data_IF_274667767032
#
_entry.id   IF_274667767032
#
_cell.length_a   1.000
_cell.length_b   1.000
_cell.length_c   1.000
_cell.angle_alpha   90.00
_cell.angle_beta   90.00
_cell.angle_gamma   90.00
#
_symmetry.space_group_name_H-M   'P 1'
#
loop_
_entity.id
_entity.type
_entity.pdbx_description
1 polymer ?
#
# COMPACT_ATOMS: atom_id res chain seq x y z
N UNK A 1 -0.67 -1.19 -9.84
CA UNK A 1 0.05 -1.41 -8.46
C UNK A 1 -0.91 -1.57 -7.93
N UNK A 2 -1.87 -3.20 -7.84
CA UNK A 2 -2.31 -3.71 -6.83
C UNK A 2 -2.31 -5.25 -6.91
N UNK A 3 -1.35 -5.47 -6.14
CA UNK A 3 -0.79 -6.93 -6.08
C UNK A 3 -0.72 -7.69 -5.19
N UNK A 4 -1.53 -7.47 -4.27
CA UNK A 4 -1.30 -8.82 -2.83
C UNK A 4 -1.80 -10.15 -3.06
N UNK A 5 -2.48 -10.72 -4.20
CA UNK A 5 -2.50 -11.76 -4.01
C UNK A 5 -1.58 -12.07 -5.26
N UNK A 6 -0.60 -11.38 -5.94
CA UNK A 6 0.14 -11.89 -6.58
C UNK A 6 1.65 -12.00 -5.77
N UNK A 7 2.02 -11.06 -4.80
CA UNK A 7 2.77 -10.93 -3.94
C UNK A 7 2.39 -12.12 -2.69
N UNK A 8 1.10 -11.76 -2.51
CA UNK A 8 1.07 -13.66 -1.49
C UNK A 8 1.14 -14.59 -2.07
N UNK A 9 1.49 -14.84 -3.27
CA UNK A 9 1.64 -16.00 -3.88
C UNK A 9 3.06 -16.30 -4.27
N UNK A 10 3.76 -14.93 -4.80
CA UNK A 10 5.17 -15.57 -5.13
C UNK A 10 5.62 -15.19 -3.59
N UNK A 11 5.41 -15.06 -2.52
CA UNK A 11 5.96 -15.11 -1.00
C UNK A 11 5.76 -17.06 -0.97
N UNK A 12 4.50 -17.32 -1.75
CA UNK A 12 4.34 -18.77 -1.06
C UNK A 12 5.41 -19.62 -2.47
N UNK A 13 5.42 -19.58 -4.01
CA UNK A 13 6.33 -20.08 -4.76
C UNK A 13 7.77 -19.87 -3.99
N UNK A 14 7.96 -19.64 -2.99
CA UNK A 14 9.40 -19.36 -2.76
C UNK A 14 9.99 -18.19 -3.59
N UNK A 15 9.45 -17.47 -4.05
CA UNK A 15 10.04 -16.57 -5.20
C UNK A 15 10.56 -15.19 -3.87
N UNK A 16 10.53 -14.87 -2.96
CA UNK A 16 10.43 -13.90 -2.54
C UNK A 16 11.36 -14.22 -0.98
N UNK A 17 11.30 -13.18 0.08
CA UNK A 17 11.98 -13.71 1.59
C UNK A 17 11.32 -14.77 2.20
N UNK A 18 12.13 -15.05 2.52
CA UNK A 18 12.64 -16.41 3.83
C UNK A 18 13.13 -16.06 4.91
N UNK A 19 12.46 -16.43 6.27
CA UNK A 19 13.18 -16.27 7.22
C UNK A 19 12.77 -17.06 8.17
N UNK A 20 13.71 -17.90 8.73
CA UNK A 20 13.17 -18.81 9.42
C UNK A 20 13.60 -18.27 10.86
N UNK A 21 13.19 -18.85 12.05
CA UNK A 21 12.44 -19.13 13.39
C UNK A 21 12.62 -20.18 13.99
N UNK A 22 13.74 -20.29 15.25
CA UNK A 22 13.76 -21.37 15.72
C UNK A 22 15.42 -21.48 16.15
N UNK A 23 15.59 -22.62 17.00
CA UNK A 23 17.05 -22.67 17.89
C UNK A 23 17.54 -24.40 17.14
N UNK A 24 16.36 -25.09 16.76
CA UNK A 24 17.09 -26.36 16.59
C UNK A 24 15.97 -26.87 15.13
N UNK A 25 16.80 -27.94 14.49
CA UNK A 25 15.93 -28.66 13.62
C UNK A 25 14.57 -28.95 13.41
N UNK A 26 13.44 -28.98 14.91
CA UNK A 26 12.66 -29.61 15.56
C UNK A 26 11.90 -28.45 15.62
N UNK A 27 12.06 -27.27 15.64
CA UNK A 27 11.44 -25.64 16.43
C UNK A 27 11.45 -25.07 15.30
N UNK A 28 12.19 -25.27 13.74
CA UNK A 28 12.31 -24.61 13.09
C UNK A 28 11.13 -24.07 12.49
N UNK A 29 10.53 -22.37 12.37
CA UNK A 29 9.91 -22.45 11.48
C UNK A 29 10.48 -21.61 10.06
N UNK A 30 9.51 -22.05 9.32
CA UNK A 30 9.70 -20.81 7.90
C UNK A 30 9.18 -20.43 7.54
N UNK A 31 9.32 -18.87 7.91
CA UNK A 31 8.06 -17.45 7.13
C UNK A 31 8.59 -16.67 6.21
N UNK A 32 7.16 -16.91 5.08
CA UNK A 32 7.70 -16.61 3.63
C UNK A 32 7.15 -15.24 3.55
N UNK A 33 7.72 -13.93 3.19
CA UNK A 33 7.55 -12.31 2.99
C UNK A 33 7.86 -11.86 1.85
N UNK A 34 6.87 -10.85 1.51
CA UNK A 34 7.74 -10.01 0.75
C UNK A 34 7.49 -8.45 1.33
N UNK A 35 8.55 -7.71 1.14
CA UNK A 35 8.86 -6.22 0.94
C UNK A 35 7.72 -5.29 -0.03
N UNK A 36 6.77 -4.88 0.87
CA UNK A 36 5.61 -3.88 0.79
C UNK A 36 5.37 -2.46 1.09
N UNK A 37 5.41 -1.94 0.43
CA UNK A 37 5.82 -0.01 0.69
C UNK A 37 4.09 0.32 1.69
N UNK A 38 4.26 1.04 2.97
CA UNK A 38 3.36 1.44 3.41
C UNK A 38 2.42 1.91 3.00
N UNK A 39 2.09 2.68 2.24
CA UNK A 39 0.89 3.40 1.42
C UNK A 39 0.30 2.23 0.85
N UNK A 40 0.82 1.55 -0.02
CA UNK A 40 0.56 0.33 -0.71
C UNK A 40 -0.52 -0.64 0.14
N UNK A 41 0.11 -0.86 1.62
CA UNK A 41 -0.31 -2.03 1.86
C UNK A 41 -1.51 -1.54 2.96
N UNK A 42 -1.77 -0.57 3.29
CA UNK A 42 -2.89 0.50 4.19
C UNK A 42 -4.09 0.62 2.75
N UNK A 43 -3.66 1.39 2.08
CA UNK A 43 -4.24 1.41 1.12
C UNK A 43 -5.26 0.17 -0.06
N UNK A 44 -4.74 -1.01 0.36
CA UNK A 44 -5.28 -2.65 -0.25
C UNK A 44 -5.62 -2.75 1.11
N UNK A 45 -5.72 -3.04 2.38
CA UNK A 45 -6.56 -3.09 3.13
C UNK A 45 -7.29 -2.43 3.22
N UNK A 46 -7.60 -0.73 3.34
CA UNK A 46 -8.56 -0.36 3.73
C UNK A 46 -9.43 -0.48 2.47
N UNK A 47 -8.97 -0.86 1.31
CA UNK A 47 -9.88 -1.17 0.26
C UNK A 47 -10.82 -2.33 0.24
N UNK A 48 -9.93 -3.52 0.95
CA UNK A 48 -10.15 -4.92 1.35
C UNK A 48 -11.78 -4.62 2.19
N UNK A 49 -11.29 -4.37 3.38
CA UNK A 49 -12.50 -3.60 4.27
C UNK A 49 -13.60 -3.24 3.59
N UNK A 50 -13.27 -2.13 2.90
CA UNK A 50 -14.65 -1.08 2.37
C UNK A 50 -15.54 -2.13 1.41
N UNK A 51 -14.37 -3.26 0.21
CA UNK A 51 -15.52 -4.09 -0.87
C UNK A 51 -15.89 -5.09 0.61
N UNK A 52 -15.35 -4.97 1.35
CA UNK A 52 -16.18 -6.91 1.88
C UNK A 52 -17.49 -6.64 2.56
N UNK A 53 -18.07 -4.95 2.63
CA UNK A 53 -19.51 -4.25 3.38
C UNK A 53 -20.43 -4.34 2.13
N UNK A 54 -19.73 -4.84 1.18
CA UNK A 54 -20.55 -4.84 -0.33
C UNK A 54 -20.68 -6.09 -0.84
N UNK A 55 -19.71 -6.73 -0.46
CA UNK A 55 -19.87 -8.12 -1.29
C UNK A 55 -20.15 -9.42 0.10
N UNK A 56 -20.92 -10.26 -0.77
CA UNK A 56 -21.15 -11.47 0.23
C UNK A 56 -19.66 -11.80 0.55
N UNK A 57 -18.91 -12.31 1.66
CA UNK A 57 -17.71 -12.66 2.20
C UNK A 57 -18.22 -13.78 3.13
N UNK A 58 -17.37 -14.76 2.66
CA UNK A 58 -17.79 -16.34 3.70
C UNK A 58 -16.86 -15.71 5.38
N UNK A 59 -17.25 -16.06 6.07
CA UNK A 59 -16.79 -16.04 7.86
C UNK A 59 -15.02 -16.09 8.46
N UNK A 60 -14.55 -17.22 7.11
CA UNK A 60 -13.24 -17.52 7.10
C UNK A 60 -12.76 -16.36 6.12
N UNK A 61 -13.02 -15.50 4.75
CA UNK A 61 -12.39 -13.94 5.12
C UNK A 61 -12.34 -13.36 5.72
N UNK A 62 -13.39 -13.02 6.44
CA UNK A 62 -13.54 -12.08 7.20
C UNK A 62 -12.91 -12.34 8.58
N UNK A 63 -12.25 -13.47 8.90
CA UNK A 63 -11.29 -13.78 9.58
C UNK A 63 -10.19 -13.50 9.32
N UNK A 64 -9.75 -13.84 8.47
CA UNK A 64 -8.83 -13.72 7.70
C UNK A 64 -8.06 -11.94 7.00
N UNK A 65 -9.25 -11.22 6.90
CA UNK A 65 -9.27 -9.93 6.93
C UNK A 65 -8.88 -9.04 7.87
N UNK A 66 -9.55 -9.92 9.28
CA UNK A 66 -8.95 -8.88 10.81
C UNK A 66 -8.19 -9.57 11.49
N UNK A 67 -7.49 -10.55 10.66
CA UNK A 67 -5.90 -11.23 11.19
C UNK A 67 -4.75 -10.68 10.36
N UNK A 68 -5.09 -9.66 9.00
CA UNK A 68 -4.27 -8.78 8.07
C UNK A 68 -3.85 -7.42 9.13
N UNK A 69 -5.53 -7.06 9.04
CA UNK A 69 -5.58 -5.49 10.31
C UNK A 69 -5.09 -5.54 10.97
N UNK A 70 -5.09 -6.71 11.88
CA UNK A 70 -4.56 -6.86 13.58
C UNK A 70 -2.95 -7.06 13.32
N UNK A 71 -2.73 -7.10 12.26
CA UNK A 71 -0.65 -7.39 12.34
C UNK A 71 -0.53 -5.91 11.76
N UNK A 72 -1.13 -5.33 10.74
CA UNK A 72 -0.73 -4.27 10.31
C UNK A 72 -0.64 -3.00 11.75
N UNK A 73 -1.88 -3.27 12.38
CA UNK A 73 -2.23 -2.41 13.62
C UNK A 73 -0.83 -2.46 14.64
N UNK A 74 -0.90 -3.38 14.92
CA UNK A 74 0.59 -3.77 15.82
C UNK A 74 1.57 -3.32 15.24
N UNK A 75 1.89 -3.56 13.87
CA UNK A 75 3.58 -3.45 13.29
C UNK A 75 3.57 -1.93 13.03
N UNK A 76 2.61 -1.31 12.90
CA UNK A 76 2.52 0.40 13.05
C UNK A 76 3.20 1.10 14.27
N UNK A 77 1.92 0.54 15.69
CA UNK A 77 2.47 0.89 16.95
C UNK A 77 3.81 0.29 17.21
N UNK A 78 4.44 -0.85 16.73
CA UNK A 78 5.64 -0.79 17.33
C UNK A 78 6.48 -0.06 16.82
N UNK A 79 6.40 0.40 15.13
CA UNK A 79 7.16 0.64 14.84
C UNK A 79 7.66 2.85 14.75
N UNK A 80 6.42 2.99 15.65
CA UNK A 80 5.61 4.59 16.10
C UNK A 80 4.83 4.68 16.67
N UNK A 81 4.47 4.40 18.10
CA UNK A 81 3.14 4.43 18.55
C UNK A 81 2.26 5.84 18.31
N UNK A 82 2.98 6.93 18.15
CA UNK A 82 2.12 8.00 17.96
C UNK A 82 2.26 8.36 16.13
N UNK A 83 2.76 8.26 15.44
CA UNK A 83 2.51 7.69 13.72
C UNK A 83 1.77 7.02 13.64
N UNK A 84 2.13 5.87 14.32
CA UNK A 84 1.07 4.57 14.50
C UNK A 84 -0.16 4.89 14.07
N UNK A 85 -1.02 5.23 15.40
CA UNK A 85 -2.64 6.07 15.80
C UNK A 85 -2.76 6.83 14.78
N UNK A 86 -2.24 7.73 13.89
CA UNK A 86 -2.63 8.35 12.81
C UNK A 86 -2.75 7.57 11.39
N UNK A 87 -2.17 6.77 11.08
CA UNK A 87 -1.84 5.92 10.52
C UNK A 87 -3.30 4.72 10.27
N UNK A 88 -3.68 4.36 11.65
CA UNK A 88 -4.57 3.62 11.84
C UNK A 88 -5.43 3.84 11.77
N UNK A 89 -6.02 5.23 12.27
CA UNK A 89 -6.99 6.20 12.28
C UNK A 89 -7.81 6.26 10.62
N UNK A 90 -6.76 6.76 9.99
CA UNK A 90 -6.85 6.56 8.74
C UNK A 90 -7.40 4.93 7.54
N UNK A 91 -6.40 4.45 8.36
CA UNK A 91 -7.07 2.73 7.33
C UNK A 91 -7.72 2.47 8.05
N UNK A 92 -8.88 2.97 9.13
CA UNK A 92 -10.53 2.73 9.69
C UNK A 92 -11.29 3.75 8.53
N UNK A 93 -10.84 4.92 7.80
CA UNK A 93 -11.51 6.02 7.52
C UNK A 93 -12.36 5.50 6.29
N UNK A 94 -12.85 6.49 5.56
CA UNK A 94 -13.54 6.37 4.78
C UNK A 94 -12.67 5.68 3.32
N UNK A 95 -12.73 4.94 2.47
CA UNK A 95 -11.99 4.17 1.30
C UNK A 95 -12.48 5.43 0.03
N UNK A 96 -11.38 5.23 -0.09
CA UNK A 96 -11.46 6.84 -1.64
C UNK A 96 -11.31 6.09 -3.07
N UNK A 97 -12.11 5.07 -2.95
CA UNK A 97 -12.09 3.87 -4.18
C UNK A 97 -12.43 4.67 -5.33
N UNK A 98 -12.92 5.82 -5.47
CA UNK A 98 -14.16 6.54 -6.32
C UNK A 98 -13.86 6.96 -7.98
N UNK A 99 -11.87 7.10 -7.71
CA UNK A 99 -11.65 8.19 -8.98
C UNK A 99 -11.19 7.32 -10.01
N UNK A 100 -11.13 8.27 -11.27
CA UNK A 100 -10.37 7.55 -12.50
C UNK A 100 -8.76 7.32 -12.39
N UNK A 101 -7.97 7.96 -11.55
CA UNK A 101 -6.09 7.89 -12.27
C UNK A 101 -6.07 7.37 -10.66
N UNK A 102 -6.62 6.88 -9.70
CA UNK A 102 -6.48 6.39 -8.51
C UNK A 102 -5.46 5.77 -8.05
N UNK A 103 -5.31 4.51 -9.19
CA UNK A 103 -4.06 3.49 -9.25
C UNK A 103 -3.11 4.15 -9.38
N UNK A 104 -2.87 4.88 -10.54
CA UNK A 104 -1.83 5.42 -10.89
C UNK A 104 -0.67 6.32 -9.82
N UNK A 105 -1.90 7.61 -9.17
CA UNK A 105 -1.69 8.14 -8.27
C UNK A 105 -1.00 7.85 -6.94
N UNK A 106 -1.64 6.71 -6.51
CA UNK A 106 -1.08 5.63 -5.21
C UNK A 106 0.48 4.83 -5.71
N UNK A 107 0.56 4.84 -6.88
CA UNK A 107 1.75 4.33 -7.37
C UNK A 107 2.85 5.62 -7.53
N UNK A 108 2.37 7.05 -7.58
CA UNK A 108 3.05 7.97 -7.46
C UNK A 108 3.40 8.84 -6.07
N UNK A 109 2.41 8.64 -5.31
CA UNK A 109 2.02 8.41 -4.00
C UNK A 109 3.35 7.99 -3.15
N UNK A 110 3.27 6.19 -3.35
CA UNK A 110 4.49 5.10 -2.98
C UNK A 110 5.92 5.90 -3.08
N UNK A 111 6.25 6.35 -4.31
CA UNK A 111 7.44 6.97 -5.22
C UNK A 111 7.34 7.84 -4.32
N UNK A 112 7.07 8.91 -3.88
CA UNK A 112 7.24 9.95 -3.29
C UNK A 112 7.69 9.87 -1.65
N UNK A 113 7.04 8.53 -0.73
CA UNK A 113 7.19 7.93 0.27
C UNK A 113 8.72 7.70 0.38
N UNK A 114 8.97 6.54 -0.95
CA UNK A 114 10.39 6.13 -0.61
C UNK A 114 11.86 7.03 -0.91
N UNK A 115 11.14 8.01 -1.90
CA UNK A 115 12.14 9.24 -2.53
C UNK A 115 12.26 10.62 -1.56
N UNK A 116 11.40 10.88 -0.98
CA UNK A 116 11.92 12.22 0.07
C UNK A 116 12.41 11.74 1.60
N UNK A 117 12.17 10.84 1.70
CA UNK A 117 12.79 10.71 3.32
C UNK A 117 13.24 9.01 3.15
N UNK A 118 14.20 8.89 4.43
CA UNK A 118 14.81 7.55 4.33
C UNK A 118 15.16 6.72 6.20
N UNK A 119 14.71 5.64 6.45
CA UNK A 119 14.72 5.31 7.92
C UNK A 119 13.55 5.69 8.59
N UNK A 120 13.68 6.64 10.07
CA UNK A 120 12.84 6.65 10.43
C UNK A 120 11.89 8.40 10.00
N UNK A 121 12.69 8.78 9.69
CA UNK A 121 11.61 9.78 9.33
C UNK A 121 10.63 9.68 7.85
N UNK A 122 11.16 8.74 6.97
CA UNK A 122 10.54 8.19 6.10
C UNK A 122 8.88 7.53 6.89
N UNK A 123 8.64 7.02 7.59
CA UNK A 123 7.54 6.31 8.69
C UNK A 123 7.20 7.76 8.96
N UNK A 124 7.74 9.00 9.81
CA UNK A 124 7.07 9.64 10.00
C UNK A 124 6.14 10.61 9.25
N UNK A 125 6.83 10.44 7.94
CA UNK A 125 6.09 10.99 6.76
C UNK A 125 4.89 10.57 6.35
N UNK A 126 4.51 9.37 6.54
CA UNK A 126 3.60 8.15 6.13
C UNK A 126 2.24 9.21 6.55
N UNK A 127 1.85 9.62 7.50
CA UNK A 127 0.73 9.88 7.62
C UNK A 127 0.14 11.05 6.59
N UNK A 128 1.14 11.87 6.39
CA UNK A 128 1.09 12.97 5.53
C UNK A 128 0.75 12.37 4.14
N UNK A 129 1.63 11.55 3.38
CA UNK A 129 1.54 10.61 2.13
C UNK A 129 0.33 10.64 1.80
N UNK A 130 -0.11 9.37 3.13
CA UNK A 130 -2.09 9.12 2.97
C UNK A 130 -3.05 10.11 3.37
N UNK A 131 -2.72 11.41 3.69
CA UNK A 131 -3.47 12.53 3.26
C UNK A 131 -3.72 12.73 2.35
N UNK A 132 -2.61 12.77 1.45
CA UNK A 132 -2.63 13.00 0.30
C UNK A 132 -3.56 11.85 -0.51
N UNK A 133 -3.63 11.28 -0.42
CA UNK A 133 -4.76 9.87 -0.88
C UNK A 133 -5.91 10.30 -0.77
N UNK A 134 -6.62 11.36 0.03
CA UNK A 134 -8.22 11.81 -0.50
C UNK A 134 -8.48 12.28 -2.12
N UNK A 135 -9.41 11.89 -2.12
CA UNK A 135 -9.91 11.84 -3.60
C UNK A 135 -9.98 13.64 -3.94
N UNK A 136 -10.22 14.44 -2.86
CA UNK A 136 -10.73 15.92 -2.90
C UNK A 136 -9.14 16.54 -2.61
N UNK A 137 -7.72 15.13 -2.00
CA UNK A 137 -6.87 16.52 -1.86
C UNK A 137 -6.01 17.34 -3.15
N UNK A 138 -5.56 18.31 -2.76
CA UNK A 138 -4.90 19.05 -4.25
C UNK A 138 -3.96 18.74 -4.72
N UNK A 139 -3.15 17.41 -3.93
CA UNK A 139 -2.08 16.63 -4.94
C UNK A 139 -2.80 15.71 -5.45
N UNK A 140 -3.82 14.98 -5.36
CA UNK A 140 -4.45 14.02 -6.50
C UNK A 140 -5.09 14.97 -7.77
N UNK A 141 -6.33 15.98 -7.24
CA UNK A 141 -6.45 17.04 -7.88
C UNK A 141 -5.32 17.72 -9.23
N UNK A 142 -3.91 18.12 -8.87
CA UNK A 142 -3.20 18.48 -9.63
C UNK A 142 -2.80 17.44 -10.27
N UNK A 143 -2.34 16.33 -9.87
CA UNK A 143 -1.68 15.02 -10.90
C UNK A 143 -2.61 14.77 -11.73
N UNK A 144 -4.07 14.91 -11.36
CA UNK A 144 -5.30 14.16 -12.65
C UNK A 144 -5.69 15.10 -13.45
N UNK A 145 -4.94 16.86 -13.26
CA UNK A 145 -5.22 17.80 -13.86
C UNK A 145 -3.84 17.73 -14.73
N UNK A 146 -2.67 17.01 -14.09
CA UNK A 146 -1.51 17.61 -15.32
C UNK A 146 -1.16 15.71 -15.79
N UNK A 147 -1.87 14.61 -15.70
CA UNK A 147 -1.97 13.64 -16.79
C UNK A 147 -2.79 13.90 -17.49
N UNK A 148 -4.18 14.61 -17.76
CA UNK A 148 -5.20 14.98 -18.57
C UNK A 148 -4.40 15.84 -19.37
N UNK A 149 -3.72 16.76 -19.10
CA UNK A 149 -2.88 17.67 -19.61
C UNK A 149 -1.94 17.57 -20.96
N UNK A 150 -1.12 16.17 -20.09
CA UNK A 150 0.09 15.38 -20.59
C UNK A 150 -0.69 14.85 -21.89
N UNK A 151 -1.77 13.84 -21.55
CA UNK A 151 -2.09 13.11 -22.73
C UNK A 151 -2.83 13.93 -24.07
N UNK A 152 -3.16 14.93 -23.76
CA UNK A 152 -3.91 15.74 -24.62
C UNK A 152 -2.55 16.54 -25.36
N UNK A 153 -1.40 16.80 -24.60
CA UNK A 153 -0.21 16.92 -25.92
C UNK A 153 -0.01 15.92 -26.47
N UNK A 154 0.13 14.71 -25.83
CA UNK A 154 0.29 13.16 -26.17
C UNK A 154 -0.15 12.64 -27.64
N UNK A 155 -1.69 13.35 -27.58
CA UNK A 155 -2.84 12.40 -28.20
C UNK A 155 -3.21 11.14 -28.09
N UNK A 156 -2.89 10.75 -26.70
CA UNK A 156 -3.34 9.40 -26.28
C UNK A 156 -4.01 9.05 -24.88
N UNK A 157 -4.23 8.27 -24.49
CA UNK A 157 -5.49 8.04 -23.37
C UNK A 157 -4.43 8.55 -22.00
N UNK A 158 -5.30 9.02 -21.26
CA UNK A 158 -4.34 9.19 -20.07
C UNK A 158 -3.23 8.20 -18.92
N UNK A 159 -4.19 6.67 -19.39
CA UNK A 159 -3.72 5.88 -19.30
C UNK A 159 -2.75 4.92 -19.73
N UNK A 160 -2.88 5.62 -20.81
CA UNK A 160 -1.52 5.35 -21.88
C UNK A 160 -0.29 5.73 -21.83
N UNK A 161 0.22 6.94 -20.87
CA UNK A 161 0.97 7.62 -20.67
C UNK A 161 1.74 6.66 -19.50
N UNK A 162 2.97 6.45 -19.87
CA UNK A 162 3.81 5.19 -19.46
C UNK A 162 3.98 4.83 -17.71
N UNK A 163 3.59 3.96 -17.30
CA UNK A 163 3.52 3.56 -16.35
C UNK A 163 4.80 4.01 -15.49
N UNK A 164 4.76 5.41 -14.76
CA UNK A 164 5.88 5.70 -13.70
C UNK A 164 6.78 4.96 -12.41
N UNK A 165 7.06 3.35 -13.16
CA UNK A 165 7.27 2.21 -12.74
C UNK A 165 8.76 2.26 -12.85
N UNK A 166 9.16 3.03 -13.96
CA UNK A 166 10.33 2.84 -14.10
C UNK A 166 11.50 3.65 -12.92
N UNK A 167 10.99 3.46 -11.45
CA UNK A 167 11.49 4.82 -10.64
C UNK A 167 12.81 3.20 -10.27
N UNK A 168 13.59 3.75 -9.84
CA UNK A 168 15.13 3.14 -9.48
C UNK A 168 14.85 2.55 -8.42
N UNK A 169 16.13 1.53 -8.19
CA UNK A 169 16.39 0.27 -6.92
C UNK A 169 15.58 0.99 -5.69
N UNK A 170 15.01 0.70 -5.14
CA UNK A 170 14.21 1.07 -3.81
C UNK A 170 15.45 0.50 -2.90
N UNK A 171 15.98 1.37 -2.13
CA UNK A 171 16.74 1.08 -0.92
C UNK A 171 16.03 0.89 -0.02
N UNK A 172 15.79 -0.27 0.52
CA UNK A 172 15.12 -0.84 1.60
C UNK A 172 16.06 -0.63 2.66
#
# INVERSE_FOLDING_TARGET
MLGLAYDVRKAYEKQREEKQFGHDLYDCVTYRGERILWPIILFQVNSLRHLAAYQPTSRECQANLYRVEHCLEESLLQTDSAVGKECIEWLFGPCPLTTRYYTLFLGEAARRYVSEHTGKARFESLPNILRTLHPMSAEYLGFAADLERQAREASCDPRDLDDFSEGGEILW
#
